data_IF_070808212918
#
_entry.id   IF_070808212918
#
_cell.length_a   1.000
_cell.length_b   1.000
_cell.length_c   1.000
_cell.angle_alpha   90.00
_cell.angle_beta   90.00
_cell.angle_gamma   90.00
#
_symmetry.space_group_name_H-M   'P 1'
#
loop_
_entity.id
_entity.type
_entity.pdbx_description
1 polymer ?
#
# COMPACT_ATOMS: atom_id res chain seq x y z
N UNK A 1 -10.57 -2.50 3.24
CA UNK A 1 -10.14 -0.42 2.58
C UNK A 1 -8.71 -0.84 3.74
N UNK A 2 -7.96 -0.56 2.83
CA UNK A 2 -6.50 -0.05 3.66
C UNK A 2 -6.33 1.77 3.45
N UNK A 3 -5.89 1.69 4.34
CA UNK A 3 -5.14 3.34 4.62
C UNK A 3 -3.93 3.22 4.56
N UNK A 4 -3.48 4.42 4.05
CA UNK A 4 -1.85 4.50 3.79
C UNK A 4 -2.01 5.98 3.72
N UNK A 5 -0.97 6.46 4.88
CA UNK A 5 -0.70 8.16 5.34
C UNK A 5 0.61 8.00 5.51
N UNK A 6 1.28 9.36 4.36
CA UNK A 6 2.72 9.36 4.25
C UNK A 6 2.80 10.36 5.57
N UNK A 7 4.47 9.86 5.87
CA UNK A 7 4.95 10.11 7.53
C UNK A 7 5.73 10.91 7.51
N UNK A 8 6.82 11.29 8.48
CA UNK A 8 8.23 11.58 8.56
C UNK A 8 8.54 10.83 9.30
N UNK A 9 10.03 10.11 8.98
CA UNK A 9 10.70 9.31 9.93
C UNK A 9 10.65 9.06 11.48
N UNK A 10 10.81 10.34 11.63
CA UNK A 10 10.16 10.03 13.40
C UNK A 10 8.65 11.28 13.45
N UNK A 11 7.72 10.75 13.95
CA UNK A 11 6.53 11.26 14.39
C UNK A 11 6.65 10.88 15.83
N UNK A 12 5.37 12.11 16.65
CA UNK A 12 5.36 12.06 18.66
C UNK A 12 4.24 11.01 18.29
N UNK A 13 4.11 10.52 19.66
CA UNK A 13 2.80 9.99 19.96
C UNK A 13 1.21 11.00 19.86
N UNK A 14 1.24 12.29 19.87
CA UNK A 14 0.76 13.47 19.47
C UNK A 14 0.30 13.70 18.09
N UNK A 15 1.60 13.03 17.04
CA UNK A 15 0.82 13.90 15.72
C UNK A 15 0.37 12.07 14.90
N UNK A 16 0.75 10.75 15.96
CA UNK A 16 -0.13 9.43 15.41
C UNK A 16 -1.34 9.64 16.07
N UNK A 17 -1.93 10.25 17.22
CA UNK A 17 -2.99 10.14 17.23
C UNK A 17 -4.10 11.46 16.79
N UNK A 18 -3.78 12.55 16.12
CA UNK A 18 -3.88 13.19 15.40
C UNK A 18 -4.21 12.59 13.84
N UNK A 19 -3.09 11.94 13.16
CA UNK A 19 -3.85 11.00 12.54
C UNK A 19 -4.33 9.79 12.13
N UNK A 20 -4.70 9.40 13.11
CA UNK A 20 -5.76 8.29 13.79
C UNK A 20 -6.89 9.11 13.52
N UNK A 21 -7.18 9.98 14.11
CA UNK A 21 -8.60 10.94 14.82
C UNK A 21 -8.55 11.22 13.07
N UNK A 22 -7.79 11.59 12.60
CA UNK A 22 -7.96 12.65 10.93
C UNK A 22 -8.31 11.29 10.02
N UNK A 23 -7.95 10.84 10.40
CA UNK A 23 -7.86 9.49 8.79
C UNK A 23 -8.43 7.92 9.09
N UNK A 24 -8.60 7.66 10.63
CA UNK A 24 -9.48 6.53 10.22
C UNK A 24 -10.63 6.85 11.54
N UNK A 25 -10.47 7.87 12.56
CA UNK A 25 -11.82 7.76 13.21
C UNK A 25 -12.83 8.85 12.18
N UNK A 26 -12.58 9.90 11.97
CA UNK A 26 -13.63 10.92 11.26
C UNK A 26 -14.05 9.82 10.10
N UNK A 27 -13.83 8.98 9.33
CA UNK A 27 -13.74 8.15 8.16
C UNK A 27 -15.09 6.82 8.57
N UNK A 28 -14.26 6.43 9.76
CA UNK A 28 -15.07 5.02 10.03
C UNK A 28 -15.66 5.22 11.98
N UNK A 29 -15.72 5.72 12.08
CA UNK A 29 -16.02 5.52 13.47
C UNK A 29 -14.78 5.25 14.41
N UNK A 30 -14.93 5.23 15.53
CA UNK A 30 -14.54 4.84 16.70
C UNK A 30 -14.09 3.26 16.45
N UNK A 31 -12.94 2.41 16.10
CA UNK A 31 -13.06 0.96 16.16
C UNK A 31 -13.37 0.19 17.44
N UNK A 32 -13.62 -1.04 17.65
CA UNK A 32 -13.46 -1.76 18.55
C UNK A 32 -12.04 -2.38 19.20
N UNK A 33 -11.18 -2.72 18.04
CA UNK A 33 -9.95 -2.88 18.34
C UNK A 33 -8.84 -2.39 17.32
N UNK A 34 -8.09 -2.22 18.13
CA UNK A 34 -6.29 -2.20 17.21
C UNK A 34 -5.38 -3.13 17.65
N UNK A 35 -5.19 -3.79 16.36
CA UNK A 35 -3.87 -4.62 16.46
C UNK A 35 -2.78 -4.17 15.91
N UNK A 36 -1.60 -3.72 16.66
CA UNK A 36 -0.55 -3.29 16.52
C UNK A 36 0.75 -3.71 16.66
N UNK A 37 1.91 -3.85 16.27
CA UNK A 37 3.15 -4.02 16.78
C UNK A 37 3.61 -3.42 18.31
N UNK A 38 4.67 -4.23 18.39
CA UNK A 38 5.11 -3.41 19.80
C UNK A 38 6.15 -2.21 19.90
N UNK A 39 6.08 -1.33 18.05
CA UNK A 39 6.20 0.07 18.20
C UNK A 39 6.34 1.04 19.60
N UNK A 40 7.33 2.35 19.54
CA UNK A 40 7.71 2.48 20.83
C UNK A 40 6.55 3.90 20.90
N UNK A 41 5.57 4.09 19.71
CA UNK A 41 4.57 5.03 19.48
C UNK A 41 3.36 4.40 20.32
N UNK A 42 2.94 2.50 19.86
CA UNK A 42 1.62 2.13 20.07
C UNK A 42 2.06 1.62 21.53
N UNK A 43 2.93 1.56 22.16
CA UNK A 43 2.95 1.16 23.69
C UNK A 43 3.39 2.67 24.26
N UNK A 44 3.39 3.64 24.23
CA UNK A 44 3.30 5.24 24.98
C UNK A 44 2.34 4.93 25.69
N UNK A 45 2.63 5.25 26.74
CA UNK A 45 1.52 5.99 27.90
C UNK A 45 0.67 6.86 27.33
N UNK A 46 1.28 7.67 26.60
CA UNK A 46 -0.02 8.80 25.32
C UNK A 46 -1.11 8.11 24.74
N UNK A 47 -0.69 7.10 23.99
CA UNK A 47 -1.30 6.06 23.06
C UNK A 47 -2.10 4.98 23.79
N UNK A 48 -1.44 4.52 25.08
CA UNK A 48 -2.26 4.16 25.80
C UNK A 48 -3.48 4.49 26.36
N UNK A 49 -3.17 5.75 27.28
CA UNK A 49 -4.54 6.73 27.66
C UNK A 49 -5.57 6.80 27.18
N UNK A 50 -4.52 7.32 25.59
CA UNK A 50 -6.00 7.35 24.49
C UNK A 50 -6.81 6.62 24.12
N UNK A 51 -6.60 5.09 24.32
CA UNK A 51 -7.10 4.14 23.81
C UNK A 51 -7.70 3.85 25.15
N UNK A 52 -7.75 4.17 25.95
CA UNK A 52 -9.09 3.81 27.51
C UNK A 52 -9.25 4.73 27.50
N UNK A 53 -9.41 6.14 26.67
CA UNK A 53 -10.37 7.05 26.85
C UNK A 53 -11.81 6.65 25.80
N UNK A 54 -11.18 6.50 25.07
CA UNK A 54 -11.92 5.82 23.99
C UNK A 54 -12.52 4.62 23.84
N UNK A 55 -12.26 3.98 24.75
CA UNK A 55 -12.49 2.54 25.13
C UNK A 55 -12.40 1.46 23.90
N UNK A 56 -11.35 2.38 23.71
CA UNK A 56 -10.40 1.02 22.47
C UNK A 56 -9.69 -0.20 22.95
N UNK A 57 -9.85 -1.48 22.68
CA UNK A 57 -9.27 -2.44 23.05
C UNK A 57 -8.10 -2.58 22.12
N UNK A 58 -6.42 -2.73 22.73
CA UNK A 58 -5.57 -2.38 22.25
C UNK A 58 -4.45 -3.39 22.60
N UNK A 59 -4.64 -4.36 21.11
CA UNK A 59 -4.32 -5.31 21.10
C UNK A 59 -3.04 -5.68 20.45
N UNK A 60 -1.60 -6.02 21.30
CA UNK A 60 -0.15 -5.58 20.70
C UNK A 60 -0.22 -7.32 20.28
N UNK A 61 0.58 -6.84 19.26
CA UNK A 61 0.88 -8.48 18.59
C UNK A 61 2.36 -8.97 19.08
N UNK A 62 2.37 -10.18 19.49
CA UNK A 62 3.77 -10.77 19.98
C UNK A 62 4.63 -10.98 19.07
N UNK A 63 5.65 -11.00 19.11
CA UNK A 63 6.51 -11.19 18.20
C UNK A 63 6.61 -12.32 17.47
N UNK A 64 6.46 -12.68 16.57
CA UNK A 64 6.39 -13.65 15.84
C UNK A 64 4.74 -14.15 15.66
N UNK A 65 3.63 -12.78 15.01
CA UNK A 65 2.43 -13.10 14.31
C UNK A 65 2.47 -13.02 13.38
N UNK A 66 2.72 -13.81 12.32
CA UNK A 66 3.46 -14.09 10.63
C UNK A 66 1.83 -14.10 10.03
N UNK A 67 0.81 -14.06 10.69
CA UNK A 67 -0.62 -14.15 10.19
C UNK A 67 -0.68 -12.40 9.82
N UNK A 68 -1.15 -11.72 11.54
CA UNK A 68 -1.63 -10.46 11.56
C UNK A 68 -0.40 -9.32 10.77
N UNK A 69 0.85 -9.72 10.80
CA UNK A 69 2.00 -8.57 10.47
C UNK A 69 2.34 -9.24 8.90
N UNK A 70 2.06 -10.33 8.67
CA UNK A 70 2.06 -10.76 7.30
C UNK A 70 1.35 -10.31 6.13
N UNK A 71 0.14 -9.84 6.88
CA UNK A 71 -1.04 -9.22 5.71
C UNK A 71 -0.52 -7.91 5.68
N UNK A 72 -0.02 -7.37 6.91
CA UNK A 72 0.40 -5.84 6.09
C UNK A 72 1.53 -5.55 5.75
N UNK A 73 2.50 -6.74 5.76
CA UNK A 73 3.96 -6.60 4.90
C UNK A 73 3.56 -7.33 3.83
N UNK A 74 2.67 -8.28 3.38
CA UNK A 74 2.08 -8.13 1.85
C UNK A 74 1.53 -6.86 1.31
N UNK A 75 0.62 -6.21 2.05
CA UNK A 75 0.51 -4.87 1.15
C UNK A 75 0.94 -3.97 0.82
N UNK A 76 2.07 -3.99 1.71
CA UNK A 76 3.32 -2.94 1.97
C UNK A 76 3.84 -3.34 0.75
N UNK A 77 4.84 -4.45 0.19
CA UNK A 77 5.42 -4.71 -0.35
C UNK A 77 4.25 -4.45 -1.61
N UNK A 78 3.30 -4.69 -2.00
CA UNK A 78 2.32 -4.23 -3.03
C UNK A 78 2.41 -2.90 -3.35
N UNK A 79 2.99 -2.02 -2.63
CA UNK A 79 2.45 -0.69 -2.74
C UNK A 79 3.78 0.04 -3.04
N UNK A 80 5.07 -0.49 -2.08
CA UNK A 80 6.32 -0.60 -3.05
C UNK A 80 6.79 -1.27 -4.14
N UNK A 81 6.30 -1.51 -4.78
CA UNK A 81 5.91 -2.12 -6.14
C UNK A 81 5.63 -1.33 -6.86
N UNK A 82 4.13 -0.63 -6.55
CA UNK A 82 3.58 0.33 -7.46
C UNK A 82 4.44 1.49 -7.39
N UNK A 83 4.73 2.19 -6.39
CA UNK A 83 5.69 3.16 -6.02
C UNK A 83 6.80 3.28 -7.22
N UNK A 84 7.73 2.56 -7.02
CA UNK A 84 9.21 1.89 -8.02
C UNK A 84 8.64 2.25 -9.12
N UNK A 85 7.72 2.25 -9.54
CA UNK A 85 7.14 2.47 -11.51
C UNK A 85 7.04 4.03 -11.53
N UNK A 86 6.89 4.39 -10.38
CA UNK A 86 6.44 6.02 -10.49
C UNK A 86 7.17 7.28 -9.92
N UNK A 87 7.75 6.80 -9.04
CA UNK A 87 8.92 7.64 -8.24
C UNK A 87 10.26 7.72 -8.54
N UNK A 88 10.35 9.50 -8.78
CA UNK A 88 10.95 9.53 -9.40
C UNK A 88 12.55 9.54 -9.07
N UNK A 89 14.01 9.63 -10.05
CA UNK A 89 15.03 8.74 -9.61
C UNK A 89 15.49 9.03 -8.15
N UNK A 90 14.74 10.96 -7.95
CA UNK A 90 15.49 11.28 -6.51
C UNK A 90 14.61 10.65 -5.33
N UNK A 91 13.62 10.08 -5.43
CA UNK A 91 12.54 9.57 -4.74
C UNK A 91 11.94 10.58 -3.35
N UNK A 92 11.98 11.87 -4.46
CA UNK A 92 11.20 12.63 -2.85
C UNK A 92 9.67 12.53 -3.45
N UNK A 93 9.09 12.58 -4.46
CA UNK A 93 8.01 12.84 -4.91
C UNK A 93 6.97 11.64 -4.61
N UNK A 94 7.81 10.38 -3.74
CA UNK A 94 6.73 8.98 -3.57
C UNK A 94 5.55 9.72 -2.72
N UNK A 95 5.21 10.63 -1.65
CA UNK A 95 4.36 10.91 -1.52
C UNK A 95 2.91 11.56 -2.70
N UNK A 96 3.68 11.86 -3.34
CA UNK A 96 2.50 12.74 -4.27
C UNK A 96 1.54 11.33 -5.06
N UNK A 97 2.60 10.32 -5.26
CA UNK A 97 2.04 9.21 -5.84
C UNK A 97 0.90 7.89 -4.87
N UNK A 98 1.37 8.26 -3.64
CA UNK A 98 0.85 7.23 -2.62
C UNK A 98 -1.03 6.80 -2.72
N UNK A 99 -1.57 8.37 -2.51
CA UNK A 99 -2.90 8.12 -2.91
C UNK A 99 -3.33 7.47 -4.01
N UNK A 100 -3.18 7.42 -5.45
CA UNK A 100 -2.92 6.81 -6.64
C UNK A 100 -2.49 5.26 -6.01
N UNK A 101 -1.79 5.05 -5.47
CA UNK A 101 -1.32 3.56 -5.02
C UNK A 101 -2.48 3.29 -4.42
N UNK A 102 -2.64 3.77 -3.22
CA UNK A 102 -3.92 3.19 -2.32
C UNK A 102 -5.03 3.21 -2.95
N UNK A 103 -5.78 3.83 -3.94
CA UNK A 103 -6.87 3.96 -4.71
C UNK A 103 -6.94 2.61 -5.90
N UNK A 104 -6.04 2.57 -6.09
CA UNK A 104 -5.56 0.80 -7.15
C UNK A 104 -5.91 0.11 -6.49
N UNK A 105 -4.99 0.03 -5.54
CA UNK A 105 -4.97 -1.29 -4.34
C UNK A 105 -6.38 -1.42 -4.21
N UNK A 106 -7.34 -0.62 -2.99
CA UNK A 106 -8.83 -0.55 -2.76
C UNK A 106 -10.07 -0.52 -4.50
N UNK A 107 -9.43 -0.51 -5.60
CA UNK A 107 -9.82 -0.60 -6.59
C UNK A 107 -9.98 -2.45 -7.11
N UNK A 108 -8.35 -3.07 -6.50
CA UNK A 108 -8.21 -4.37 -7.14
C UNK A 108 -8.94 -5.66 -6.56
N UNK A 109 -9.22 -6.24 -7.81
CA UNK A 109 -9.83 -7.21 -6.92
C UNK A 109 -9.21 -8.12 -6.16
N UNK A 110 -9.82 -8.70 -5.13
CA UNK A 110 -8.59 -9.93 -4.09
C UNK A 110 -8.91 -10.95 -4.36
N UNK A 111 -8.11 -12.01 -4.68
CA UNK A 111 -8.12 -13.59 -4.95
C UNK A 111 -9.33 -14.06 -4.16
N UNK A 112 -8.57 -13.88 -2.81
CA UNK A 112 -9.47 -14.95 -1.69
C UNK A 112 -11.24 -14.66 -1.48
N UNK A 113 -11.43 -12.97 -1.71
CA UNK A 113 -12.34 -12.46 -1.56
C UNK A 113 -13.69 -12.43 -2.99
N UNK A 114 -12.96 -12.27 -3.91
CA UNK A 114 -13.32 -11.83 -5.41
C UNK A 114 -13.87 -10.84 -5.56
N UNK A 115 -13.92 -10.24 -4.83
CA UNK A 115 -14.40 -8.40 -4.35
C UNK A 115 -13.21 -7.76 -4.05
N UNK A 116 -13.33 -6.10 -4.54
CA UNK A 116 -12.04 -5.14 -4.08
C UNK A 116 -12.88 -4.66 -2.75
N UNK A 117 -11.68 -3.96 -2.10
CA UNK A 117 -12.09 -3.32 -1.17
C UNK A 117 -13.24 -2.47 -1.09
N UNK A 118 -13.30 -1.47 -1.92
CA UNK A 118 -13.95 -0.51 -2.09
C UNK A 118 -15.60 -1.19 -2.06
N UNK A 119 -15.56 -2.13 -3.00
CA UNK A 119 -16.49 -2.75 -3.17
C UNK A 119 -17.32 -3.76 -1.42
N UNK A 120 -16.57 -3.57 -1.34
CA UNK A 120 -16.72 -4.61 0.17
C UNK A 120 -17.37 -3.66 1.53
N UNK A 121 -16.88 -2.56 1.37
CA UNK A 121 -16.95 -1.67 1.96
C UNK A 121 -18.45 -0.69 1.72
N UNK A 122 -18.50 -0.32 0.76
CA UNK A 122 -19.68 0.84 0.21
C UNK A 122 -20.26 -0.01 -0.50
N UNK A 123 -20.64 -1.11 -1.00
CA UNK A 123 -21.13 -1.85 -1.59
C UNK A 123 -21.14 -1.23 -3.46
N UNK A 124 -20.20 -0.63 -3.92
CA UNK A 124 -19.64 0.08 -5.11
C UNK A 124 -18.39 0.36 -5.34
N UNK A 125 -18.03 0.01 -6.60
CA UNK A 125 -16.50 0.63 -6.84
C UNK A 125 -16.53 2.18 -7.53
N UNK A 126 -15.91 2.77 -7.19
CA UNK A 126 -15.66 3.81 -7.58
C UNK A 126 -15.23 3.70 -9.21
N UNK A 127 -16.28 4.28 -10.54
CA UNK A 127 -16.12 4.40 -11.91
C UNK A 127 -15.17 5.63 -11.92
N UNK A 128 -14.42 5.48 -13.12
CA UNK A 128 -13.71 6.33 -13.24
C UNK A 128 -14.76 6.92 -14.97
N UNK A 129 -15.39 5.81 -15.39
CA UNK A 129 -15.75 5.89 -16.69
C UNK A 129 -17.01 7.24 -16.92
N UNK A 130 -17.45 8.09 -15.32
CA UNK A 130 -18.25 9.00 -15.51
C UNK A 130 -17.63 10.16 -15.67
N UNK A 131 -15.97 9.78 -15.48
CA UNK A 131 -15.38 11.95 -15.85
C UNK A 131 -15.53 12.00 -17.08
N UNK A 132 -16.48 12.95 -17.61
CA UNK A 132 -17.09 13.67 -18.99
C UNK A 132 -15.76 14.95 -18.65
N UNK A 133 -14.68 14.70 -18.83
CA UNK A 133 -13.93 16.10 -19.26
C UNK A 133 -13.49 16.30 -20.62
N UNK A 134 -14.66 17.59 -21.04
CA UNK A 134 -14.02 18.45 -22.32
C UNK A 134 -12.57 18.15 -22.48
N UNK A 135 -11.49 17.54 -23.38
CA UNK A 135 -10.56 17.08 -23.97
C UNK A 135 -9.54 18.89 -24.08
N UNK A 136 -10.22 19.90 -24.10
CA UNK A 136 -9.75 21.14 -24.70
C UNK A 136 -9.38 22.03 -23.85
N UNK A 137 -9.65 21.34 -22.50
CA UNK A 137 -8.76 22.22 -20.78
C UNK A 137 -7.56 21.63 -20.81
N UNK A 138 -6.96 22.52 -20.19
CA UNK A 138 -5.47 21.90 -19.19
C UNK A 138 -5.83 21.15 -17.64
N UNK A 139 -7.30 20.87 -17.86
CA UNK A 139 -7.65 19.99 -16.87
C UNK A 139 -8.40 18.46 -17.57
N UNK A 140 -8.31 18.01 -18.64
CA UNK A 140 -8.53 17.23 -19.93
C UNK A 140 -7.77 16.71 -20.05
N UNK A 141 -5.54 17.06 -20.46
CA UNK A 141 -4.88 16.74 -20.41
C UNK A 141 -4.34 16.27 -19.43
N UNK A 142 -4.55 16.48 -18.29
CA UNK A 142 -4.08 15.85 -16.79
C UNK A 142 -4.92 14.49 -16.54
N UNK A 143 -6.53 14.59 -16.84
CA UNK A 143 -7.26 13.54 -16.36
C UNK A 143 -6.90 12.35 -17.64
N UNK A 144 -6.90 12.73 -19.14
CA UNK A 144 -6.48 11.49 -19.72
C UNK A 144 -5.34 11.00 -19.38
N UNK A 145 -3.60 11.68 -19.11
CA UNK A 145 -2.56 11.10 -18.33
C UNK A 145 -2.98 10.68 -16.87
N UNK A 146 -3.56 10.68 -16.62
CA UNK A 146 -4.01 10.27 -15.10
C UNK A 146 -4.75 8.60 -15.22
N UNK A 147 -5.46 8.40 -16.54
CA UNK A 147 -6.43 7.62 -16.84
C UNK A 147 -5.16 6.62 -17.02
N UNK A 148 -4.31 6.98 -18.31
CA UNK A 148 -3.30 6.02 -18.79
C UNK A 148 -2.93 5.40 -17.80
N UNK A 149 -2.37 6.55 -16.78
CA UNK A 149 -1.34 6.14 -16.16
C UNK A 149 -2.39 5.30 -14.40
N UNK A 150 -3.09 5.04 -14.50
CA UNK A 150 -4.24 4.17 -14.09
C UNK A 150 -4.33 3.00 -14.36
N UNK A 151 -4.51 2.83 -15.73
CA UNK A 151 -5.01 1.36 -16.39
C UNK A 151 -3.54 0.92 -16.36
N UNK A 152 -2.46 1.43 -16.87
CA UNK A 152 -0.93 1.12 -16.82
C UNK A 152 -0.94 0.45 -15.25
N UNK A 153 -0.91 1.30 -14.66
CA UNK A 153 -1.01 1.04 -12.98
C UNK A 153 -1.82 -0.60 -12.82
N UNK A 154 -3.19 -0.09 -12.94
CA UNK A 154 -3.95 -1.72 -12.79
C UNK A 154 -3.15 -2.68 -12.92
N UNK A 155 -2.97 -2.92 -14.16
CA UNK A 155 -2.37 -4.05 -15.10
C UNK A 155 -1.19 -4.13 -14.45
N UNK A 156 -0.07 -3.44 -14.04
CA UNK A 156 0.79 -3.94 -13.80
C UNK A 156 0.80 -4.46 -12.02
N UNK A 157 0.06 -3.63 -11.15
CA UNK A 157 -0.28 -4.12 -9.97
C UNK A 157 -0.69 -5.31 -10.18
N UNK A 158 -2.10 -5.87 -10.59
CA UNK A 158 -2.14 -7.75 -11.21
C UNK A 158 -1.15 -8.16 -11.64
N UNK A 159 -0.28 -7.90 -12.32
CA UNK A 159 1.21 -8.48 -12.58
C UNK A 159 2.25 -8.62 -11.53
N UNK A 160 2.19 -7.68 -10.90
CA UNK A 160 2.67 -8.01 -9.35
C UNK A 160 2.23 -8.96 -8.81
N UNK A 161 0.95 -8.35 -8.16
CA UNK A 161 -0.04 -9.65 -7.72
C UNK A 161 -0.20 -11.04 -7.84
N UNK A 162 0.58 -11.05 -9.11
CA UNK A 162 0.44 -12.49 -10.20
C UNK A 162 1.81 -12.89 -9.67
N UNK A 163 2.91 -12.52 -9.84
CA UNK A 163 4.34 -12.44 -9.58
C UNK A 163 4.66 -13.10 -8.08
N UNK A 164 4.03 -12.08 -6.88
CA UNK A 164 4.13 -12.33 -5.87
C UNK A 164 3.36 -13.52 -5.49
N UNK A 165 2.34 -14.34 -5.77
CA UNK A 165 1.58 -15.37 -5.65
C UNK A 165 2.35 -16.52 -6.49
N UNK A 166 2.83 -16.15 -7.34
CA UNK A 166 3.97 -17.30 -8.00
C UNK A 166 5.24 -17.56 -7.28
N UNK A 167 5.81 -16.28 -7.12
CA UNK A 167 6.77 -16.53 -5.77
C UNK A 167 6.75 -17.36 -4.84
N UNK A 168 5.35 -16.70 -4.02
CA UNK A 168 4.84 -17.53 -2.83
C UNK A 168 4.71 -18.95 -2.59
N UNK A 169 4.53 -19.66 -3.71
CA UNK A 169 3.75 -21.00 -4.24
C UNK A 169 5.27 -22.07 -4.59
N UNK A 170 6.19 -21.16 -4.72
CA UNK A 170 7.16 -21.58 -5.47
C UNK A 170 8.68 -22.20 -4.22
N UNK A 171 8.01 -21.93 -3.50
CA UNK A 171 8.74 -23.13 -2.27
C UNK A 171 8.73 -24.56 -2.25
N UNK A 172 9.06 -24.76 -3.02
CA UNK A 172 9.09 -26.61 -3.87
C UNK A 172 9.33 -26.54 -5.28
N UNK A 173 10.50 -26.11 -5.93
CA UNK A 173 10.93 -27.21 -7.25
C UNK A 173 12.59 -26.52 -7.57
N UNK A 174 12.95 -27.04 -8.70
CA UNK A 174 14.55 -27.16 -9.02
C UNK A 174 14.34 -26.30 -10.25
N UNK A 175 15.55 -25.38 -10.69
CA UNK A 175 15.67 -24.27 -11.25
C UNK A 175 15.23 -24.65 -12.73
N UNK A 176 14.25 -23.81 -13.46
CA UNK A 176 14.40 -23.99 -15.26
C UNK A 176 15.96 -23.86 -15.81
N UNK A 177 15.96 -24.12 -17.26
CA UNK A 177 16.77 -24.23 -18.33
C UNK A 177 16.65 -22.56 -18.71
N UNK A 178 17.67 -21.91 -19.25
CA UNK A 178 17.39 -20.51 -19.38
C UNK A 178 17.73 -20.64 -21.19
N UNK A 179 17.47 -19.85 -21.77
CA UNK A 179 17.75 -19.89 -23.24
C UNK A 179 18.65 -17.84 -23.66
N UNK A 180 19.23 -17.84 -24.58
CA UNK A 180 19.73 -16.46 -24.81
C UNK A 180 18.29 -16.03 -25.34
N UNK A 181 18.38 -14.40 -24.43
CA UNK A 181 16.62 -13.87 -24.64
C UNK A 181 16.21 -13.95 -23.38
N UNK A 182 16.11 -14.61 -22.81
CA UNK A 182 14.90 -14.87 -21.50
C UNK A 182 15.50 -13.62 -20.37
N UNK A 183 14.45 -13.40 -20.32
CA UNK A 183 14.36 -12.04 -18.97
C UNK A 183 14.68 -12.78 -17.42
N UNK A 184 16.07 -13.19 -16.79
CA UNK A 184 15.74 -13.11 -15.83
C UNK A 184 15.90 -12.54 -14.22
N UNK A 185 15.25 -12.52 -13.18
CA UNK A 185 15.46 -11.94 -12.43
C UNK A 185 16.68 -11.98 -11.66
N UNK A 186 17.57 -10.68 -11.55
CA UNK A 186 18.48 -10.26 -10.88
C UNK A 186 18.41 -10.03 -9.37
N UNK A 187 19.27 -10.93 -8.77
CA UNK A 187 19.10 -10.39 -7.03
C UNK A 187 20.14 -9.40 -6.88
N UNK A 188 19.59 -7.97 -6.44
CA UNK A 188 20.18 -6.93 -5.88
C UNK A 188 20.82 -7.01 -4.99
N UNK A 189 21.09 -7.97 -4.15
CA UNK A 189 21.55 -8.17 -3.01
C UNK A 189 22.92 -7.61 -3.05
N UNK A 190 24.15 -7.82 -4.43
CA UNK A 190 25.71 -6.78 -4.57
C UNK A 190 25.04 -6.23 -5.29
N UNK A 191 24.03 -5.11 -6.15
CA UNK A 191 23.91 -4.34 -6.75
C UNK A 191 23.56 -3.12 -6.01
N UNK A 192 24.62 -1.96 -6.40
CA UNK A 192 24.90 -0.65 -5.65
C UNK A 192 23.88 -0.07 -6.17
N UNK A 193 23.27 0.65 -5.58
CA UNK A 193 22.47 1.81 -6.35
C UNK A 193 22.60 3.36 -6.01
N UNK A 194 22.32 4.34 -6.64
CA UNK A 194 23.02 5.25 -6.19
C UNK A 194 22.00 6.52 -5.92
N UNK A 195 19.98 5.39 -5.97
CA UNK A 195 18.96 6.11 -5.50
C UNK A 195 18.93 6.03 -3.82
N UNK A 196 18.76 6.97 -3.27
CA UNK A 196 18.18 7.22 -2.11
C UNK A 196 17.78 5.90 -1.01
N UNK A 197 16.74 5.37 -1.39
CA UNK A 197 16.20 4.28 -0.82
C UNK A 197 15.94 2.87 -1.28
N UNK A 198 16.74 2.38 -0.65
CA UNK A 198 16.92 0.89 -1.70
C UNK A 198 15.59 -0.06 -1.80
N UNK A 199 14.22 0.58 -1.08
CA UNK A 199 12.65 0.07 -0.78
C UNK A 199 12.10 0.45 -2.16
N UNK A 200 12.53 1.69 -2.91
CA UNK A 200 11.83 2.58 -3.78
C UNK A 200 12.93 2.11 -5.08
N UNK A 201 13.98 1.39 -4.98
CA UNK A 201 15.02 1.12 -6.31
C UNK A 201 14.31 0.45 -6.98
#
# INVERSE_FOLDING_TARGET
MEIFIPTYGTITALELAQIFISHVFSKHGIPVSIVSDRGSLFVSSFWTNLCQQLKLSRDLSTAFHPETDGQTEKVNQILEQYLRMYVSYHQYDWHTWLPLAVFAYNDAEHSSTKKSPFFTIYGINPSFDSIHISQDSPAGKVSTKLQSVQQAVKKELESAIRRFKKYAYRNRSIPPYFQPRDRVWLASKNIKTTRLTKKLS
#
